data_IF_477100253780
#
_entry.id   IF_477100253780
#
_cell.length_a   1.000
_cell.length_b   1.000
_cell.length_c   1.000
_cell.angle_alpha   90.00
_cell.angle_beta   90.00
_cell.angle_gamma   90.00
#
_symmetry.space_group_name_H-M   'P 1'
#
loop_
_entity.id
_entity.type
_entity.pdbx_description
1 polymer ?
#
# COMPACT_ATOMS: atom_id res chain seq x y z
N UNK A 1 -1.19 8.47 -27.34
CA UNK A 1 -1.50 8.46 -26.00
C UNK A 1 -0.57 7.64 -25.19
N UNK A 2 0.33 7.83 -24.81
CA UNK A 2 1.31 7.43 -23.95
C UNK A 2 2.11 7.84 -23.45
N UNK A 3 2.07 8.43 -22.35
CA UNK A 3 2.66 9.60 -21.15
C UNK A 3 2.15 8.90 -19.76
N UNK A 4 1.43 8.09 -19.67
CA UNK A 4 1.04 7.98 -18.26
C UNK A 4 0.92 6.69 -17.62
N UNK A 5 1.63 6.04 -16.86
CA UNK A 5 1.19 4.62 -15.99
C UNK A 5 0.06 4.98 -15.62
N UNK A 6 -1.17 5.77 -15.61
CA UNK A 6 -2.28 6.58 -14.82
C UNK A 6 -3.31 5.67 -14.59
N UNK A 7 -3.32 4.34 -14.34
CA UNK A 7 -3.86 2.86 -13.33
C UNK A 7 -3.39 2.46 -12.70
N UNK A 8 -2.22 2.08 -13.51
CA UNK A 8 -1.38 0.96 -12.38
C UNK A 8 -0.73 0.80 -11.28
N UNK A 9 -0.44 2.64 -11.37
CA UNK A 9 0.55 2.99 -10.02
C UNK A 9 -0.05 3.57 -9.17
N UNK A 10 -1.78 3.58 -9.19
CA UNK A 10 -2.65 3.75 -7.87
C UNK A 10 -2.70 2.86 -7.20
N UNK A 11 -2.47 3.42 -5.74
CA UNK A 11 -3.00 2.63 -4.57
C UNK A 11 -4.15 1.79 -4.62
N UNK A 12 -4.69 0.32 -3.84
CA UNK A 12 -5.74 -0.23 -4.28
C UNK A 12 -7.37 0.74 -4.20
N UNK A 13 -6.83 1.46 -2.87
CA UNK A 13 -8.11 2.24 -1.86
C UNK A 13 -8.44 3.33 -3.14
N UNK A 14 -7.38 3.97 -3.73
CA UNK A 14 -7.09 4.76 -4.80
C UNK A 14 -8.23 4.81 -5.88
N UNK A 15 -8.03 3.46 -6.68
CA UNK A 15 -7.80 2.97 -7.52
C UNK A 15 -9.78 2.79 -7.68
N UNK A 16 -10.23 1.87 -6.23
CA UNK A 16 -11.59 1.57 -6.14
C UNK A 16 -12.20 3.09 -5.88
N UNK A 17 -11.82 4.03 -5.29
CA UNK A 17 -12.69 5.68 -5.62
C UNK A 17 -12.58 6.16 -6.92
N UNK A 18 -11.89 5.86 -7.32
CA UNK A 18 -12.09 6.50 -8.88
C UNK A 18 -12.97 5.34 -9.67
N UNK A 19 -12.80 4.19 -9.46
CA UNK A 19 -13.81 3.32 -10.14
C UNK A 19 -15.21 3.54 -9.71
N UNK A 20 -15.86 4.10 -8.02
CA UNK A 20 -16.57 4.17 -7.84
C UNK A 20 -16.94 5.84 -8.50
N UNK A 21 -15.99 6.84 -8.34
CA UNK A 21 -16.48 8.60 -9.19
C UNK A 21 -16.95 8.21 -10.98
N UNK A 22 -16.30 6.98 -11.52
CA UNK A 22 -16.69 7.26 -12.96
C UNK A 22 -18.25 6.54 -13.41
N UNK A 23 -18.33 5.29 -11.83
CA UNK A 23 -19.70 4.60 -11.81
C UNK A 23 -21.05 5.58 -11.22
N UNK A 24 -20.64 7.12 -10.36
CA UNK A 24 -21.25 7.69 -9.91
C UNK A 24 -21.86 6.77 -8.63
N UNK A 25 -21.38 6.19 -7.85
CA UNK A 25 -21.46 5.76 -6.75
C UNK A 25 -20.54 6.66 -5.35
N UNK A 26 -20.36 8.07 -5.76
CA UNK A 26 -19.86 8.49 -4.78
C UNK A 26 -20.97 9.52 -4.04
N UNK A 27 -21.08 9.27 -2.33
CA UNK A 27 -21.11 10.15 -1.49
C UNK A 27 -20.80 11.39 -1.13
N UNK A 28 -21.14 12.17 -0.43
CA UNK A 28 -20.51 13.77 0.18
C UNK A 28 -18.86 12.98 -0.23
N UNK A 29 -18.86 11.89 1.30
CA UNK A 29 -17.69 11.65 1.71
C UNK A 29 -16.75 11.45 0.54
N UNK A 30 -17.50 10.60 -0.09
CA UNK A 30 -16.86 9.97 -1.18
C UNK A 30 -16.66 10.86 -2.67
N UNK A 31 -17.13 11.89 -2.52
CA UNK A 31 -16.58 13.38 -3.75
C UNK A 31 -15.66 14.07 -3.02
N UNK A 32 -15.51 14.29 -1.64
CA UNK A 32 -14.51 15.29 -0.95
C UNK A 32 -12.80 14.12 -0.87
N UNK A 33 -12.98 12.97 -0.50
CA UNK A 33 -11.65 12.08 -0.71
C UNK A 33 -11.43 12.20 -2.13
N UNK A 34 -12.30 12.04 -3.60
CA UNK A 34 -11.78 12.12 -4.65
C UNK A 34 -11.52 13.23 -5.11
N UNK A 35 -11.95 14.59 -4.65
CA UNK A 35 -11.20 15.86 -4.42
C UNK A 35 -9.76 15.56 -4.47
N UNK A 36 -9.72 15.13 -2.84
CA UNK A 36 -8.18 15.10 -2.39
C UNK A 36 -6.99 14.36 -3.42
N UNK A 37 -8.15 13.22 -3.87
CA UNK A 37 -6.92 12.13 -5.32
C UNK A 37 -6.37 13.12 -5.95
N UNK A 38 -7.68 13.86 -6.57
CA UNK A 38 -7.06 14.46 -7.77
C UNK A 38 -6.65 16.02 -7.61
N UNK A 39 -6.06 16.42 -6.39
CA UNK A 39 -5.73 17.54 -5.79
C UNK A 39 -4.32 16.88 -5.90
N UNK A 40 -4.10 15.53 -5.12
CA UNK A 40 -2.47 15.15 -5.28
C UNK A 40 -2.17 14.29 -6.97
N UNK A 41 -2.83 13.75 -7.38
CA UNK A 41 -2.08 13.55 -9.30
C UNK A 41 -1.96 14.98 -9.61
N UNK A 42 -2.72 15.95 -9.55
CA UNK A 42 -2.08 16.81 -9.93
C UNK A 42 -1.48 17.49 -9.49
N UNK A 43 -0.30 17.23 -8.44
CA UNK A 43 1.12 17.65 -7.86
C UNK A 43 2.23 16.48 -8.05
N UNK A 44 1.76 15.69 -9.30
CA UNK A 44 2.48 14.23 -9.03
C UNK A 44 2.23 13.29 -8.29
N UNK A 45 1.53 12.07 -8.42
CA UNK A 45 0.30 11.13 -7.71
C UNK A 45 1.66 10.58 -6.81
N UNK A 46 1.42 11.32 -4.72
CA UNK A 46 1.94 10.37 -4.04
C UNK A 46 1.32 9.18 -3.47
N UNK A 47 2.10 7.67 -3.70
CA UNK A 47 0.90 6.89 -3.04
C UNK A 47 1.16 6.76 -1.68
N UNK A 48 0.09 6.74 -1.10
CA UNK A 48 -0.01 6.52 0.32
C UNK A 48 0.81 5.20 1.14
N UNK A 49 1.21 5.51 1.97
CA UNK A 49 1.49 4.88 2.99
C UNK A 49 0.43 3.38 3.50
N UNK A 50 1.10 2.60 3.08
CA UNK A 50 -0.02 1.33 3.49
C UNK A 50 -0.51 0.92 4.85
N UNK A 51 -1.49 1.00 5.57
CA UNK A 51 -1.97 1.28 6.80
C UNK A 51 -1.09 2.96 7.92
N UNK A 52 -0.69 3.73 7.27
CA UNK A 52 0.06 4.60 7.34
C UNK A 52 1.56 4.20 8.18
N UNK A 53 1.91 3.21 7.58
CA UNK A 53 3.04 2.62 7.98
C UNK A 53 4.36 3.05 6.82
N UNK A 54 5.00 4.05 7.77
CA UNK A 54 6.45 4.80 6.51
C UNK A 54 6.79 3.85 5.94
N UNK A 55 7.38 3.75 4.74
CA UNK A 55 7.99 2.90 3.99
C UNK A 55 7.49 2.02 3.28
N UNK A 56 6.15 1.26 4.11
CA UNK A 56 5.08 0.20 3.27
C UNK A 56 4.51 0.72 2.28
N UNK A 57 4.16 0.28 1.08
CA UNK A 57 2.92 0.02 0.15
C UNK A 57 2.75 -1.07 -0.18
N UNK A 58 1.33 -1.03 -0.66
CA UNK A 58 0.63 -2.10 -1.13
C UNK A 58 0.57 -2.02 -2.53
N UNK A 59 0.71 -2.91 -3.70
CA UNK A 59 0.33 -2.73 -5.11
C UNK A 59 -1.17 -3.73 -5.60
N UNK A 60 -1.81 -3.42 -6.46
CA UNK A 60 -2.80 -3.80 -6.99
C UNK A 60 -3.21 -5.76 -6.98
N UNK A 61 -2.09 -6.09 -6.92
CA UNK A 61 -1.51 -7.84 -7.15
C UNK A 61 -1.95 -8.06 -5.50
N UNK A 62 -1.27 -7.16 -4.71
CA UNK A 62 -1.35 -7.44 -2.76
C UNK A 62 -0.17 -7.72 -2.57
N UNK A 63 1.52 -7.49 -3.25
CA UNK A 63 2.76 -7.55 -2.79
C UNK A 63 2.68 -6.08 -1.87
N UNK A 64 3.09 -6.40 -0.73
CA UNK A 64 3.78 -5.49 0.22
C UNK A 64 4.99 -5.31 0.19
N UNK A 65 5.17 -4.20 -0.10
CA UNK A 65 6.98 -3.55 -0.45
C UNK A 65 7.72 -2.95 0.40
N UNK A 66 8.78 -2.90 1.28
CA UNK A 66 9.36 -2.37 2.05
C UNK A 66 10.00 -1.51 1.67
N UNK A 67 10.32 -0.10 1.81
CA UNK A 67 11.09 0.90 0.79
C UNK A 67 11.62 0.45 -0.28
N UNK A 68 10.29 -0.34 -1.57
CA UNK A 68 10.47 -0.80 -2.55
C UNK A 68 10.80 -2.48 -3.18
N UNK A 69 11.11 -2.95 -1.95
CA UNK A 69 11.55 -4.14 -1.59
C UNK A 69 10.53 -5.34 -1.03
N UNK A 70 10.27 -6.14 -2.15
CA UNK A 70 8.71 -6.58 -2.11
C UNK A 70 9.04 -7.94 -0.03
N UNK A 71 8.40 -7.55 0.14
CA UNK A 71 8.41 -8.25 2.17
C UNK A 71 7.66 -9.19 2.34
N UNK A 72 5.95 -9.00 1.80
CA UNK A 72 5.05 -9.88 2.06
C UNK A 72 3.92 -10.21 0.83
N UNK A 73 3.03 -11.16 0.57
CA UNK A 73 1.55 -10.92 -0.13
C UNK A 73 0.55 -11.12 0.65
N UNK A 74 -0.14 -9.92 0.58
CA UNK A 74 -1.59 -9.99 0.94
C UNK A 74 -2.46 -10.18 0.23
N UNK A 75 -3.87 -11.03 0.35
CA UNK A 75 -5.04 -11.05 -0.24
C UNK A 75 -5.57 -9.96 -0.26
N UNK A 76 -6.00 -9.24 -1.14
CA UNK A 76 -6.60 -7.87 -1.07
C UNK A 76 -7.40 -7.69 -0.21
N UNK A 77 -8.83 -8.55 -0.25
CA UNK A 77 -9.94 -8.45 0.05
C UNK A 77 -9.59 -8.63 1.55
N UNK A 78 -8.59 -8.84 2.39
CA UNK A 78 -8.35 -8.81 3.69
C UNK A 78 -6.74 -8.06 4.06
N UNK A 79 -6.33 -7.54 2.94
CA UNK A 79 -5.38 -6.44 3.41
C UNK A 79 -5.78 -4.85 4.21
N UNK A 80 -7.05 -4.90 4.07
CA UNK A 80 -7.63 -3.64 4.40
C UNK A 80 -8.64 -3.71 6.19
N UNK A 81 -8.40 -4.95 6.58
CA UNK A 81 -9.07 -5.69 7.49
C UNK A 81 -8.02 -5.01 8.99
N UNK A 82 -8.34 -5.03 10.07
CA UNK A 82 -8.04 -4.67 11.36
C UNK A 82 -6.89 -5.56 11.92
N UNK A 83 -7.08 -6.72 11.39
CA UNK A 83 -5.87 -7.78 11.49
C UNK A 83 -4.60 -7.89 11.09
N UNK A 84 -5.11 -7.54 9.40
CA UNK A 84 -3.95 -7.24 8.83
C UNK A 84 -3.03 -5.94 9.14
N UNK A 85 -3.77 -4.86 9.51
CA UNK A 85 -3.05 -3.51 10.13
C UNK A 85 -1.78 -4.12 11.34
N UNK A 86 -2.43 -5.40 12.02
CA UNK A 86 -1.62 -6.00 13.26
C UNK A 86 -0.49 -6.78 12.66
N UNK A 87 -0.78 -7.58 11.45
CA UNK A 87 0.51 -8.17 11.08
C UNK A 87 1.35 -6.57 9.99
N UNK A 88 0.79 -6.18 9.42
CA UNK A 88 1.94 -4.99 8.48
C UNK A 88 2.27 -4.21 9.74
N UNK A 89 2.06 -4.08 11.08
CA UNK A 89 2.67 -3.44 11.78
C UNK A 89 3.78 -4.64 12.03
N UNK A 90 3.57 -5.66 13.03
CA UNK A 90 4.74 -6.19 13.22
C UNK A 90 5.68 -6.76 11.86
N UNK A 91 5.49 -6.66 10.84
CA UNK A 91 6.34 -7.24 9.60
C UNK A 91 7.29 -5.65 9.44
N UNK A 92 6.60 -4.64 9.10
CA UNK A 92 7.49 -3.46 9.63
C UNK A 92 8.45 -3.26 10.55
N UNK A 93 8.42 -3.59 12.00
CA UNK A 93 8.95 -3.81 13.31
C UNK A 93 10.52 -4.88 12.72
N UNK A 94 9.70 -5.86 11.80
CA UNK A 94 10.65 -6.93 11.72
C UNK A 94 11.65 -6.64 10.49
N UNK A 95 11.14 -5.91 9.24
CA UNK A 95 11.86 -5.06 8.59
C UNK A 95 13.08 -4.35 9.06
N UNK A 96 12.85 -3.49 9.81
CA UNK A 96 13.62 -2.31 11.14
C UNK A 96 14.32 -3.01 11.84
N UNK A 97 14.46 -4.54 11.92
CA UNK A 97 14.98 -5.31 12.69
C UNK A 97 16.66 -5.75 11.86
N UNK A 98 15.57 -5.78 10.62
CA UNK A 98 16.90 -6.74 9.58
C UNK A 98 17.60 -5.93 9.10
N UNK A 99 17.22 -4.52 8.91
CA UNK A 99 17.99 -3.76 8.52
C UNK A 99 19.00 -3.28 9.40
N UNK A 100 18.76 -3.04 10.86
CA UNK A 100 19.56 -2.85 11.84
C UNK A 100 20.95 -4.01 11.76
N UNK A 101 20.73 -4.92 11.78
CA UNK A 101 21.63 -6.16 11.68
C UNK A 101 22.51 -6.27 10.15
N UNK A 102 22.11 -5.03 9.12
CA UNK A 102 22.91 -5.52 7.80
C UNK A 102 22.24 -6.26 6.70
N UNK A 103 20.64 -6.76 7.37
CA UNK A 103 20.17 -7.33 6.47
C UNK A 103 19.63 -6.89 5.49
N UNK A 104 19.45 -7.35 4.48
CA UNK A 104 18.09 -6.62 3.64
C UNK A 104 16.57 -7.07 3.32
N UNK A 105 15.93 -6.49 4.14
CA UNK A 105 13.92 -7.17 4.77
C UNK A 105 13.62 -7.85 3.11
N UNK A 106 13.57 -9.55 2.66
CA UNK A 106 13.16 -9.82 1.69
C UNK A 106 11.68 -10.78 2.28
N UNK A 107 11.00 -11.36 1.58
CA UNK A 107 9.76 -12.12 1.89
C UNK A 107 10.79 -13.59 2.33
N UNK A 108 11.71 -14.14 1.96
CA UNK A 108 12.52 -15.13 2.35
C UNK A 108 13.25 -14.71 3.76
N UNK A 109 13.70 -13.27 4.34
CA UNK A 109 14.18 -13.20 5.82
C UNK A 109 13.00 -12.94 6.34
N UNK A 110 11.58 -12.13 6.44
CA UNK A 110 10.70 -11.59 7.18
C UNK A 110 9.39 -12.45 7.34
N UNK A 111 9.92 -14.19 7.20
CA UNK A 111 9.28 -15.20 7.60
C UNK A 111 9.29 -15.09 8.68
N UNK A 112 8.29 -15.89 9.40
CA UNK A 112 7.79 -16.15 11.02
C UNK A 112 8.50 -16.66 11.68
N UNK A 113 9.42 -17.24 10.73
CA UNK A 113 10.52 -18.76 11.28
C UNK A 113 11.68 -17.81 12.79
N UNK A 114 11.66 -16.68 13.00
CA UNK A 114 12.61 -16.49 14.11
C UNK A 114 12.18 -17.15 15.35
N UNK A 115 13.37 -17.75 15.92
CA UNK A 115 13.47 -17.78 17.14
C UNK A 115 14.03 -16.27 17.62
N UNK A 116 13.69 -15.48 18.49
CA UNK A 116 14.25 -14.41 18.71
C UNK A 116 15.98 -14.36 19.89
#
# INVERSE_FOLDING_TARGET
>A
MQATNDGDDLDPPDLKLLENAVNGFLNELGEAAFEKLYQNALRGYTKPWFHGIENMTIDNTGYVKWKGTVVEHYTLSWAYSIEARGQALELARRCVILEARGEMPTMARTIWTWEE
#
